data_IF_323091551692
#
_entry.id   IF_323091551692
#
_cell.length_a   1.000
_cell.length_b   1.000
_cell.length_c   1.000
_cell.angle_alpha   90.00
_cell.angle_beta   90.00
_cell.angle_gamma   90.00
#
_symmetry.space_group_name_H-M   'P 1'
#
loop_
_entity.id
_entity.type
_entity.pdbx_description
1 polymer ?
#
# COMPACT_ATOMS: atom_id res chain seq x y z
N UNK A 1 2.09 37.73 19.42
CA UNK A 1 2.28 36.96 20.52
C UNK A 1 3.09 35.99 19.65
N UNK A 2 3.92 35.36 21.19
CA UNK A 2 4.96 33.81 19.87
C UNK A 2 3.86 32.45 19.94
N UNK A 3 3.12 32.91 21.16
CA UNK A 3 2.54 31.13 21.26
C UNK A 3 1.35 31.30 20.04
N UNK A 4 0.78 32.29 19.98
CA UNK A 4 -0.34 32.31 18.29
C UNK A 4 0.51 32.20 17.12
N UNK A 5 1.62 32.76 16.68
CA UNK A 5 2.94 32.72 15.89
C UNK A 5 3.24 30.91 15.80
N UNK A 6 3.34 29.90 16.54
CA UNK A 6 3.95 28.77 17.06
C UNK A 6 2.77 27.43 16.68
N UNK A 7 1.58 28.59 16.94
CA UNK A 7 0.23 27.69 16.68
C UNK A 7 -0.32 27.62 15.57
N UNK A 8 -0.34 29.02 14.78
CA UNK A 8 -0.81 29.20 13.82
C UNK A 8 -0.03 28.97 12.57
N UNK A 9 1.20 29.05 12.47
CA UNK A 9 2.42 28.61 11.17
C UNK A 9 2.71 27.51 10.97
N UNK A 10 2.71 26.95 9.69
CA UNK A 10 2.88 25.84 9.21
C UNK A 10 3.90 25.31 8.30
N UNK A 11 4.74 26.23 8.11
CA UNK A 11 6.37 26.45 7.85
C UNK A 11 6.65 24.93 7.81
N UNK A 12 7.04 24.52 9.40
CA UNK A 12 7.45 23.60 9.96
C UNK A 12 7.17 22.24 9.23
N UNK A 13 5.57 21.98 8.14
CA UNK A 13 5.41 20.68 7.74
C UNK A 13 5.01 21.11 6.35
N UNK A 14 4.42 22.36 5.99
CA UNK A 14 3.91 22.49 4.44
C UNK A 14 5.39 22.96 3.25
N UNK A 15 6.68 23.10 4.05
CA UNK A 15 7.78 23.21 3.61
C UNK A 15 7.70 21.92 2.52
N UNK A 16 7.19 20.89 2.69
CA UNK A 16 7.38 19.59 1.74
C UNK A 16 6.76 20.42 0.49
N UNK A 17 5.57 20.78 0.67
CA UNK A 17 5.30 21.07 -0.98
C UNK A 17 5.99 22.62 -1.95
N UNK A 18 7.29 22.89 -1.19
CA UNK A 18 7.89 23.74 -2.17
C UNK A 18 8.13 23.93 -3.25
N UNK A 19 8.37 22.51 -3.80
CA UNK A 19 8.25 22.81 -5.25
C UNK A 19 7.32 22.88 -5.92
N UNK A 20 6.19 22.20 -5.53
CA UNK A 20 4.65 22.22 -5.60
C UNK A 20 4.41 24.00 -5.84
N UNK A 21 4.72 24.55 -4.96
CA UNK A 21 4.24 25.79 -5.01
C UNK A 21 5.16 27.27 -6.17
N UNK A 22 6.19 26.35 -6.30
CA UNK A 22 7.24 27.04 -7.56
C UNK A 22 6.19 26.56 -8.68
N UNK A 23 6.43 25.56 -8.71
CA UNK A 23 5.63 24.69 -10.21
C UNK A 23 4.23 25.31 -10.69
N UNK A 24 3.22 25.83 -9.43
CA UNK A 24 1.85 25.97 -9.56
C UNK A 24 2.46 27.57 -10.05
N UNK A 25 3.58 28.65 -9.13
CA UNK A 25 3.68 30.10 -9.98
C UNK A 25 4.33 30.33 -10.76
N UNK A 26 5.10 29.36 -11.37
CA UNK A 26 5.78 28.99 -12.86
C UNK A 26 4.77 29.66 -13.69
N UNK A 27 3.41 28.05 -13.94
CA UNK A 27 2.23 28.06 -14.74
C UNK A 27 1.43 29.87 -14.91
N UNK A 28 1.09 29.95 -13.02
CA UNK A 28 0.49 31.17 -13.32
C UNK A 28 1.12 32.29 -13.57
N UNK A 29 2.38 32.86 -13.25
CA UNK A 29 2.81 33.90 -14.19
C UNK A 29 2.77 33.73 -15.48
N UNK A 30 2.65 32.23 -16.32
CA UNK A 30 2.80 32.38 -17.77
C UNK A 30 0.71 32.72 -17.74
N UNK A 31 0.14 32.28 -16.71
CA UNK A 31 -1.19 32.86 -16.93
C UNK A 31 -1.70 34.59 -16.84
N UNK A 32 -1.20 34.96 -15.78
CA UNK A 32 -1.37 36.78 -16.02
C UNK A 32 -0.11 37.27 -16.48
N UNK A 33 0.47 36.67 -17.34
CA UNK A 33 0.94 37.60 -18.66
C UNK A 33 0.04 37.23 -20.09
N UNK A 34 -0.32 36.41 -19.96
CA UNK A 34 -1.60 36.06 -21.29
C UNK A 34 -2.55 36.72 -20.94
N UNK A 35 -3.01 36.64 -19.68
CA UNK A 35 -3.94 37.93 -19.35
C UNK A 35 -3.94 39.85 -19.35
N UNK A 36 -2.68 40.08 -19.74
CA UNK A 36 -2.09 41.31 -19.89
C UNK A 36 -1.63 41.71 -18.35
N UNK A 37 -1.35 40.88 -17.12
CA UNK A 37 -0.87 42.19 -16.07
C UNK A 37 0.24 42.19 -16.21
N UNK A 38 0.86 41.40 -16.96
CA UNK A 38 2.73 41.13 -17.10
C UNK A 38 3.05 41.65 -18.37
N UNK A 39 4.26 42.30 -18.63
CA UNK A 39 5.16 42.23 -19.86
C UNK A 39 5.34 41.02 -20.18
N UNK A 40 6.01 40.90 -21.47
CA UNK A 40 7.13 39.44 -21.72
C UNK A 40 8.45 39.76 -21.41
N UNK A 41 8.64 40.43 -20.70
CA UNK A 41 10.52 40.40 -20.41
C UNK A 41 9.84 40.06 -18.66
N UNK A 42 8.76 40.92 -17.87
CA UNK A 42 8.39 40.57 -16.57
C UNK A 42 8.61 39.16 -16.63
N UNK A 43 7.69 38.35 -17.31
CA UNK A 43 7.22 36.90 -17.21
C UNK A 43 8.19 36.20 -17.08
N UNK A 44 9.23 36.67 -17.97
CA UNK A 44 10.58 35.64 -18.51
C UNK A 44 11.68 35.77 -17.35
N UNK A 45 11.67 37.02 -16.28
CA UNK A 45 12.43 37.64 -15.42
C UNK A 45 11.63 36.60 -13.96
N UNK A 46 10.84 36.49 -13.85
CA UNK A 46 9.62 35.94 -12.48
C UNK A 46 10.41 34.44 -13.13
N UNK A 47 9.97 33.93 -14.46
CA UNK A 47 10.18 32.45 -14.71
C UNK A 47 11.60 31.98 -14.37
N UNK A 48 12.51 32.86 -14.85
CA UNK A 48 14.04 32.48 -13.96
C UNK A 48 14.26 32.50 -12.90
N UNK A 49 13.29 33.37 -12.06
CA UNK A 49 13.44 34.07 -10.66
C UNK A 49 13.40 32.39 -10.08
N UNK A 50 12.55 31.81 -10.52
CA UNK A 50 11.54 30.69 -10.26
C UNK A 50 11.71 29.44 -10.18
N UNK A 51 12.35 29.54 -11.51
CA UNK A 51 13.49 28.04 -11.65
C UNK A 51 14.88 27.79 -10.55
N UNK A 52 15.60 29.33 -10.79
CA UNK A 52 16.57 29.03 -10.27
C UNK A 52 16.40 29.02 -8.66
N UNK A 53 15.01 29.49 -8.12
CA UNK A 53 14.80 29.15 -6.92
C UNK A 53 14.26 27.49 -6.41
N UNK A 54 13.99 27.18 -7.53
CA UNK A 54 13.22 25.63 -8.10
C UNK A 54 14.46 24.30 -7.62
N UNK A 55 15.86 25.22 -8.90
CA UNK A 55 16.50 24.28 -8.29
C UNK A 55 17.52 24.58 -7.17
N UNK A 56 17.39 25.62 -6.65
CA UNK A 56 18.10 25.63 -5.04
C UNK A 56 17.26 24.91 -3.79
N UNK A 57 16.18 25.05 -3.80
CA UNK A 57 15.09 24.26 -2.74
C UNK A 57 15.18 22.47 -3.00
N UNK A 58 15.09 22.11 -4.24
CA UNK A 58 15.72 20.88 -4.91
C UNK A 58 17.09 20.36 -4.01
N UNK A 59 17.83 21.14 -3.92
CA UNK A 59 18.95 20.65 -3.06
C UNK A 59 18.79 20.52 -1.80
N UNK A 60 17.85 21.13 -0.99
CA UNK A 60 17.98 21.20 0.55
C UNK A 60 17.17 21.59 0.96
N UNK A 61 15.66 20.94 0.48
CA UNK A 61 14.48 21.15 0.69
C UNK A 61 13.90 21.60 2.31
N UNK A 62 14.86 20.48 3.20
CA UNK A 62 14.54 20.22 4.98
C UNK A 62 14.85 21.93 5.30
N UNK A 63 15.92 22.66 5.10
CA UNK A 63 16.24 23.97 5.17
C UNK A 63 15.58 25.04 5.36
N UNK A 64 14.38 24.61 5.36
CA UNK A 64 12.87 25.50 4.64
C UNK A 64 12.25 25.45 5.81
N UNK A 65 12.14 24.35 6.72
CA UNK A 65 11.66 24.26 7.80
C UNK A 65 11.70 25.47 9.19
N UNK A 66 12.58 25.81 9.19
CA UNK A 66 13.72 26.70 10.35
C UNK A 66 13.37 27.86 9.72
N UNK A 67 13.54 28.66 8.07
CA UNK A 67 13.04 29.28 7.53
C UNK A 67 12.85 31.05 8.40
N UNK A 68 11.45 30.77 9.54
CA UNK A 68 10.74 31.69 9.94
C UNK A 68 9.75 32.33 9.39
N UNK A 69 9.27 31.75 7.77
CA UNK A 69 8.66 32.23 8.03
C UNK A 69 6.76 31.84 8.05
N UNK A 70 5.43 31.85 7.65
CA UNK A 70 4.54 31.67 8.44
C UNK A 70 3.92 30.27 7.69
N UNK A 71 4.28 30.08 6.21
CA UNK A 71 4.09 29.03 5.64
C UNK A 71 5.08 28.87 3.93
N UNK A 72 5.00 27.93 3.52
CA UNK A 72 5.67 27.83 2.12
C UNK A 72 5.44 28.85 1.64
N UNK A 73 4.48 29.37 0.88
CA UNK A 73 3.81 30.49 0.18
C UNK A 73 4.63 31.95 0.23
N UNK A 74 4.75 32.09 1.60
CA UNK A 74 5.35 33.39 2.54
C UNK A 74 6.87 33.00 1.98
N UNK A 75 7.67 32.15 2.10
CA UNK A 75 8.36 31.65 1.96
C UNK A 75 9.25 32.01 0.64
N UNK A 76 8.72 31.05 -0.14
CA UNK A 76 8.83 31.60 -1.98
C UNK A 76 8.35 32.93 -2.26
N UNK A 77 7.33 33.20 -1.81
CA UNK A 77 6.62 34.70 -2.39
C UNK A 77 8.55 35.56 -1.61
N UNK A 78 8.65 35.52 -0.52
CA UNK A 78 10.02 36.40 -0.08
C UNK A 78 11.34 35.67 -0.99
N UNK A 79 11.25 34.84 -0.71
CA UNK A 79 12.61 34.53 -1.82
C UNK A 79 12.65 34.88 -3.09
N UNK A 80 11.50 34.86 -4.00
CA UNK A 80 11.48 35.42 -5.35
C UNK A 80 11.64 37.28 -5.41
N UNK A 81 11.26 37.93 -4.02
CA UNK A 81 11.14 39.41 -4.15
C UNK A 81 12.81 39.57 -3.84
N UNK A 82 13.43 38.74 -3.16
CA UNK A 82 14.92 38.88 -2.93
C UNK A 82 15.88 39.14 -4.27
N UNK A 83 15.21 37.76 -5.14
CA UNK A 83 15.76 37.61 -6.68
C UNK A 83 15.29 38.92 -7.46
N UNK A 84 14.25 39.30 -7.54
CA UNK A 84 13.60 40.26 -8.73
C UNK A 84 12.67 41.55 -8.08
N UNK A 85 13.31 41.59 -6.79
CA UNK A 85 12.86 43.10 -6.18
C UNK A 85 11.18 43.27 -6.33
N UNK A 86 10.56 44.80 -6.27
CA UNK A 86 9.34 44.65 -7.02
C UNK A 86 8.27 43.85 -7.80
N UNK A 87 8.99 43.42 -8.56
CA UNK A 87 8.62 42.50 -9.82
C UNK A 87 8.00 41.29 -9.31
N UNK A 88 8.42 40.43 -8.21
CA UNK A 88 7.96 39.40 -7.61
C UNK A 88 6.47 40.02 -6.73
N UNK A 89 6.01 40.73 -6.36
CA UNK A 89 5.00 41.24 -5.96
C UNK A 89 4.12 41.08 -6.68
N UNK A 90 4.17 41.06 -7.94
CA UNK A 90 3.06 41.20 -9.32
C UNK A 90 2.43 39.61 -9.22
N UNK A 91 3.14 39.17 -8.94
CA UNK A 91 2.65 37.13 -9.28
C UNK A 91 1.48 36.79 -8.67
N UNK A 92 1.45 37.31 -7.16
CA UNK A 92 0.28 37.05 -6.28
C UNK A 92 -1.01 37.67 -7.22
N UNK A 93 -1.07 38.27 -8.06
CA UNK A 93 -2.13 39.23 -8.68
C UNK A 93 -3.16 38.11 -8.97
N UNK A 94 -4.35 38.53 -8.84
CA UNK A 94 -5.75 37.38 -9.28
C UNK A 94 -5.80 36.22 -8.06
N UNK A 95 -4.41 36.00 -7.27
CA UNK A 95 -4.66 34.48 -6.87
C UNK A 95 -5.05 34.71 -5.63
N UNK A 96 -5.70 33.78 -4.93
CA UNK A 96 -5.38 33.50 -3.93
C UNK A 96 -4.84 32.62 -2.36
N UNK A 97 -4.15 32.42 -1.04
CA UNK A 97 -3.46 31.33 -0.74
C UNK A 97 -4.28 30.81 -0.67
N UNK A 98 -5.90 30.52 -0.90
CA UNK A 98 -7.04 29.53 -0.65
C UNK A 98 -6.77 28.43 -2.09
N UNK A 99 -6.42 29.08 -3.59
CA UNK A 99 -6.78 28.29 -4.28
C UNK A 99 -4.93 27.95 -4.56
N UNK A 100 -4.24 28.49 -4.00
CA UNK A 100 -2.48 28.08 -4.14
C UNK A 100 -2.19 26.97 -3.36
N UNK A 101 -2.52 27.34 -1.98
CA UNK A 101 -2.74 25.91 -1.16
C UNK A 101 -3.36 24.78 -1.58
N UNK A 102 -4.65 24.45 -2.40
CA UNK A 102 -5.12 23.48 -2.91
C UNK A 102 -4.68 22.88 -4.02
N UNK A 103 -4.00 23.63 -4.80
CA UNK A 103 -3.05 23.01 -5.67
C UNK A 103 -2.24 22.20 -5.20
N UNK A 104 -1.42 22.93 -4.27
CA UNK A 104 -0.21 22.54 -3.99
C UNK A 104 -0.20 21.53 -3.56
N UNK A 105 -0.83 21.12 -2.65
CA UNK A 105 -1.56 19.98 -2.11
C UNK A 105 -2.30 18.59 -3.04
N UNK A 106 -2.41 18.75 -4.15
CA UNK A 106 -2.97 18.47 -4.91
C UNK A 106 -1.76 17.43 -5.84
N UNK A 107 -1.08 18.49 -6.32
CA UNK A 107 0.18 18.14 -7.08
C UNK A 107 1.13 17.46 -6.04
N UNK A 108 1.41 17.53 -4.79
CA UNK A 108 1.92 17.17 -3.90
C UNK A 108 1.15 15.29 -3.70
N UNK A 109 0.22 15.37 -3.44
CA UNK A 109 -0.54 14.23 -3.51
C UNK A 109 -0.67 12.98 -5.01
N UNK A 110 -0.61 13.66 -5.96
CA UNK A 110 -0.18 13.25 -7.23
C UNK A 110 1.25 12.85 -7.16
N UNK A 111 2.04 13.53 -6.91
CA UNK A 111 3.28 12.72 -6.62
C UNK A 111 3.56 11.35 -5.61
N UNK A 112 3.11 11.93 -4.76
CA UNK A 112 2.94 10.66 -3.44
C UNK A 112 1.79 9.35 -4.35
N UNK A 113 1.59 9.15 -5.19
CA UNK A 113 0.49 8.23 -5.62
C UNK A 113 1.46 7.73 -6.84
N UNK A 114 2.12 8.35 -7.32
CA UNK A 114 2.91 7.83 -8.43
C UNK A 114 4.30 6.84 -7.46
N UNK A 115 4.64 7.60 -6.52
CA UNK A 115 5.76 7.16 -5.62
C UNK A 115 5.36 5.56 -4.75
N UNK A 116 4.28 6.00 -4.09
CA UNK A 116 3.18 4.81 -3.56
C UNK A 116 3.43 3.80 -4.35
N UNK A 117 2.96 3.65 -5.82
CA UNK A 117 2.55 2.83 -7.18
C UNK A 117 3.75 2.30 -7.13
N UNK A 118 5.24 2.91 -7.19
CA UNK A 118 6.19 2.05 -7.55
C UNK A 118 6.70 1.45 -6.40
N UNK A 119 6.49 1.99 -4.92
CA UNK A 119 6.98 0.93 -3.67
C UNK A 119 6.10 -0.21 -4.01
N UNK A 120 4.46 0.22 -3.99
CA UNK A 120 3.76 -1.30 -4.03
C UNK A 120 4.51 -2.81 -5.59
N UNK A 121 4.65 -2.04 -6.84
CA UNK A 121 5.53 -2.85 -7.73
C UNK A 121 6.11 -3.48 -7.37
N UNK A 122 7.57 -2.59 -6.60
CA UNK A 122 8.25 -3.52 -6.36
C UNK A 122 8.33 -4.44 -5.16
N UNK A 123 7.51 -4.64 -3.85
CA UNK A 123 7.40 -5.29 -3.13
C UNK A 123 6.20 -6.55 -4.10
N UNK A 124 5.63 -6.13 -4.10
CA UNK A 124 4.95 -7.46 -5.84
C UNK A 124 5.81 -8.10 -6.39
N UNK A 125 7.34 -7.39 -6.78
CA UNK A 125 7.73 -8.22 -7.93
C UNK A 125 8.86 -9.13 -6.06
N UNK A 126 9.40 -8.35 -5.43
CA UNK A 126 10.08 -9.59 -4.27
C UNK A 126 9.43 -10.84 -3.82
N UNK A 127 8.07 -10.15 -3.67
CA UNK A 127 6.99 -11.77 -3.44
C UNK A 127 6.94 -12.69 -4.93
N UNK A 128 6.93 -12.28 -6.17
CA UNK A 128 6.43 -13.17 -7.08
C UNK A 128 7.87 -14.19 -7.53
N UNK A 129 9.17 -13.33 -7.01
CA UNK A 129 10.42 -13.60 -7.23
C UNK A 129 10.66 -14.77 -5.97
N UNK A 130 10.48 -14.56 -4.63
CA UNK A 130 9.99 -15.41 -3.40
C UNK A 130 9.27 -16.71 -4.01
N UNK A 131 8.35 -16.38 -4.40
CA UNK A 131 6.98 -17.31 -5.02
C UNK A 131 7.76 -18.86 -5.90
N UNK A 132 8.20 -18.08 -6.85
CA UNK A 132 8.78 -18.16 -8.07
C UNK A 132 10.17 -19.00 -7.43
N UNK A 133 11.61 -18.95 -6.49
CA UNK A 133 12.10 -19.89 -5.96
C UNK A 133 11.53 -20.50 -5.31
N UNK A 134 10.40 -20.80 -4.43
CA UNK A 134 10.06 -21.64 -3.92
C UNK A 134 8.34 -22.60 -4.76
N UNK A 135 8.55 -22.31 -5.56
CA UNK A 135 7.70 -23.08 -6.51
C UNK A 135 7.27 -24.83 -6.06
N UNK A 136 5.99 -25.27 -5.82
CA UNK A 136 5.72 -26.16 -5.19
C UNK A 136 5.85 -26.66 -3.82
N UNK A 137 6.90 -26.11 -3.10
CA UNK A 137 7.10 -26.38 -1.53
C UNK A 137 5.79 -26.51 -1.22
N UNK A 138 5.64 -27.54 -0.09
CA UNK A 138 4.68 -27.86 0.35
C UNK A 138 4.27 -26.80 1.71
N UNK A 139 3.54 -26.44 2.17
CA UNK A 139 2.99 -25.21 3.41
C UNK A 139 1.89 -25.84 4.17
N UNK A 140 1.93 -25.68 5.32
CA UNK A 140 0.64 -26.13 5.94
C UNK A 140 -0.52 -24.73 6.06
N UNK A 141 -1.65 -25.22 5.15
CA UNK A 141 -3.11 -24.40 5.35
C UNK A 141 -3.32 -23.95 6.79
N UNK A 142 -4.16 -22.88 6.93
CA UNK A 142 -4.69 -22.80 8.22
C UNK A 142 -5.93 -21.83 8.21
N UNK A 143 -7.21 -22.26 8.78
CA UNK A 143 -8.40 -22.18 9.19
C UNK A 143 -8.26 -21.86 10.47
N UNK A 144 -9.07 -20.62 11.23
CA UNK A 144 -9.07 -20.53 12.70
C UNK A 144 -7.97 -20.89 13.60
N UNK A 145 -6.80 -20.61 12.92
CA UNK A 145 -5.44 -20.81 12.96
C UNK A 145 -5.22 -22.47 13.78
N UNK A 146 -6.10 -23.46 13.09
CA UNK A 146 -6.53 -24.71 13.28
C UNK A 146 -5.50 -25.25 11.85
N UNK A 147 -4.67 -26.34 12.05
CA UNK A 147 -4.28 -27.05 10.52
C UNK A 147 -5.34 -27.27 9.95
N UNK A 148 -5.45 -27.06 8.38
CA UNK A 148 -6.49 -27.34 7.49
C UNK A 148 -6.22 -28.14 6.34
N UNK A 149 -6.26 -27.55 4.92
CA UNK A 149 -5.54 -28.22 3.91
C UNK A 149 -4.01 -27.76 3.59
N UNK A 150 -3.22 -28.78 3.23
CA UNK A 150 -1.88 -28.53 2.64
C UNK A 150 -2.28 -26.88 1.43
N UNK A 151 -1.76 -26.15 1.44
CA UNK A 151 -1.15 -25.84 0.26
C UNK A 151 0.39 -25.16 -0.05
N UNK A 152 1.02 -24.52 -0.94
CA UNK A 152 2.02 -24.03 -1.33
C UNK A 152 2.63 -23.01 -0.48
N UNK A 153 3.77 -23.02 -0.43
CA UNK A 153 4.74 -21.65 0.19
C UNK A 153 3.86 -20.49 -1.33
N UNK A 154 4.66 -20.50 -2.38
CA UNK A 154 4.41 -20.05 -3.38
C UNK A 154 2.34 -19.28 -3.47
N UNK A 155 1.71 -20.40 -3.21
CA UNK A 155 0.45 -19.66 -3.09
C UNK A 155 0.13 -18.96 -2.18
N UNK A 156 0.60 -18.90 -1.20
CA UNK A 156 0.13 -18.14 0.34
C UNK A 156 1.08 -17.36 -0.03
N UNK A 157 2.12 -16.76 -0.55
CA UNK A 157 3.07 -15.83 -1.35
C UNK A 157 1.63 -14.71 -2.04
N UNK A 158 1.31 -15.33 -3.10
CA UNK A 158 0.58 -15.04 -4.40
C UNK A 158 -0.61 -14.43 -3.88
N UNK A 159 -1.40 -15.05 -2.79
CA UNK A 159 -2.97 -14.30 -2.18
C UNK A 159 -2.41 -12.67 -1.43
N UNK A 160 -1.01 -13.01 -1.01
CA UNK A 160 -1.19 -11.24 -0.72
C UNK A 160 -0.42 -10.13 -1.92
N UNK A 161 0.39 -10.71 -3.08
CA UNK A 161 0.25 -10.37 -4.53
C UNK A 161 -0.74 -9.53 -5.00
N UNK A 162 -2.21 -10.29 -4.78
CA UNK A 162 -3.25 -10.36 -5.20
C UNK A 162 -4.31 -8.69 -4.37
N UNK A 163 -3.66 -8.72 -3.03
CA UNK A 163 -4.08 -7.81 -1.87
C UNK A 163 -3.21 -6.05 -2.77
N UNK A 164 -2.03 -6.36 -2.76
CA UNK A 164 -1.16 -5.63 -3.05
C UNK A 164 -1.95 -4.74 -4.43
N UNK A 165 -2.26 -5.77 -5.76
CA UNK A 165 -3.19 -5.47 -6.88
C UNK A 165 -4.06 -4.66 -6.76
N UNK A 166 -5.19 -5.12 -5.44
CA UNK A 166 -6.00 -4.32 -5.74
C UNK A 166 -5.79 -3.07 -4.89
N UNK A 167 -4.92 -2.77 -3.91
CA UNK A 167 -4.11 -1.58 -3.69
C UNK A 167 -3.93 -0.80 -4.63
N UNK A 168 -2.93 -1.17 -6.08
CA UNK A 168 -2.52 -0.66 -6.67
C UNK A 168 -3.76 0.05 -7.50
N UNK A 169 -4.73 -0.94 -7.90
CA UNK A 169 -5.88 -0.38 -8.56
C UNK A 169 -6.75 0.77 -8.03
N UNK A 170 -6.49 0.61 -6.93
CA UNK A 170 -6.80 2.04 -5.75
C UNK A 170 -6.34 3.09 -5.64
N UNK A 171 -5.58 3.17 -6.05
CA UNK A 171 -4.34 4.55 -6.43
C UNK A 171 -4.59 4.86 -7.55
N UNK A 172 -5.12 3.98 -8.81
CA UNK A 172 -5.21 4.43 -10.05
C UNK A 172 -6.63 5.04 -10.01
N UNK A 173 -7.43 4.70 -9.57
CA UNK A 173 -8.83 5.02 -8.97
C UNK A 173 -8.81 6.47 -8.18
N UNK A 174 -7.65 6.54 -7.30
CA UNK A 174 -7.46 8.06 -6.43
C UNK A 174 -7.38 9.02 -7.09
N UNK A 175 -5.81 8.75 -8.39
CA UNK A 175 -5.27 9.34 -9.10
C UNK A 175 -6.32 9.90 -10.30
N UNK A 176 -7.22 9.27 -10.76
CA UNK A 176 -8.27 10.27 -11.40
C UNK A 176 -9.25 10.74 -10.69
N UNK A 177 -9.31 10.91 -9.71
CA UNK A 177 -10.07 11.85 -9.01
C UNK A 177 -9.54 13.17 -8.53
N UNK A 178 -8.60 12.84 -8.83
CA UNK A 178 -7.40 14.19 -8.40
C UNK A 178 -7.02 15.10 -9.72
N UNK A 179 -7.48 14.43 -11.01
CA UNK A 179 -7.30 15.16 -12.19
C UNK A 179 -8.02 16.67 -12.68
N UNK A 180 -8.26 17.49 -11.47
CA UNK A 180 -8.70 18.93 -11.89
C UNK A 180 -8.29 19.87 -10.89
N UNK A 181 -7.45 20.91 -11.32
CA UNK A 181 -6.98 21.81 -10.68
C UNK A 181 -7.84 22.80 -10.32
N UNK A 182 -7.46 23.02 -8.82
CA UNK A 182 -8.62 24.22 -8.58
C UNK A 182 -7.82 26.33 -9.03
N UNK A 183 -6.49 25.91 -9.30
CA UNK A 183 -6.28 27.19 -9.55
C UNK A 183 -6.82 28.26 -10.43
N UNK A 184 -7.05 29.56 -10.07
CA UNK A 184 -7.78 30.39 -10.59
C UNK A 184 -9.20 30.44 -10.00
N UNK A 185 -9.71 29.72 -8.97
CA UNK A 185 -10.85 29.90 -7.90
C UNK A 185 -10.78 30.80 -7.41
N UNK A 186 -9.16 31.70 -7.12
CA UNK A 186 -9.13 32.91 -6.31
C UNK A 186 -9.40 32.31 -4.15
N UNK A 187 -9.73 33.53 -4.17
CA UNK A 187 -10.45 33.05 -2.48
C UNK A 187 -11.75 32.05 -2.04
N UNK A 188 -12.94 32.00 -3.62
CA UNK A 188 -13.53 31.74 -3.54
C UNK A 188 -14.71 31.38 -4.69
N UNK A 189 -14.63 33.42 -5.39
CA UNK A 189 -15.29 33.35 -6.56
C UNK A 189 -14.76 33.10 -8.07
N UNK A 190 -13.85 32.92 -7.64
CA UNK A 190 -12.97 32.94 -8.98
C UNK A 190 -12.22 34.15 -9.35
N UNK A 191 -11.05 33.95 -9.95
CA UNK A 191 -10.44 35.45 -10.23
C UNK A 191 -11.56 36.06 -11.17
N UNK A 192 -10.61 37.34 -11.35
CA UNK A 192 -11.25 38.81 -12.17
C UNK A 192 -10.57 39.00 -13.08
N UNK A 193 -9.80 38.07 -13.67
CA UNK A 193 -8.29 38.03 -15.17
C UNK A 193 -9.29 37.21 -15.69
N UNK A 194 -8.63 37.76 -17.37
CA UNK A 194 -9.39 36.37 -18.14
C UNK A 194 -8.40 36.01 -18.64
N UNK A 195 -8.45 34.63 -17.47
CA UNK A 195 -7.40 33.75 -17.40
C UNK A 195 -8.14 32.10 -18.15
N UNK A 196 -7.74 31.79 -19.35
CA UNK A 196 -7.71 29.76 -19.49
C UNK A 196 -7.52 28.96 -17.98
N UNK A 197 -8.70 28.38 -17.23
CA UNK A 197 -8.32 27.92 -16.42
C UNK A 197 -7.97 26.13 -16.99
N UNK A 198 -8.69 26.19 -17.92
CA UNK A 198 -8.35 24.67 -18.50
C UNK A 198 -7.44 24.44 -19.05
N UNK A 199 -6.89 25.83 -20.24
CA UNK A 199 -5.09 25.65 -20.44
C UNK A 199 -4.25 25.79 -19.07
N UNK A 200 -4.09 26.92 -18.33
CA UNK A 200 -3.72 26.24 -16.72
C UNK A 200 -3.45 25.16 -16.36
N UNK A 201 -4.76 24.36 -16.60
CA UNK A 201 -4.65 23.28 -15.64
C UNK A 201 -3.80 22.19 -16.39
N UNK A 202 -3.60 22.20 -17.99
CA UNK A 202 -3.22 21.13 -18.66
C UNK A 202 -1.94 21.62 -18.57
N UNK A 203 -1.26 23.11 -18.24
CA UNK A 203 0.10 23.44 -18.25
C UNK A 203 0.46 22.87 -16.83
N UNK A 204 -0.13 22.69 -15.73
CA UNK A 204 -0.07 21.77 -14.48
C UNK A 204 -0.31 20.41 -14.73
N UNK A 205 -0.42 19.97 -15.99
CA UNK A 205 -0.51 18.64 -15.73
C UNK A 205 -1.90 17.40 -15.25
N UNK A 206 -3.23 18.40 -15.30
CA UNK A 206 -4.61 18.00 -14.99
C UNK A 206 -5.63 17.99 -16.44
N UNK A 207 -6.05 17.16 -16.15
CA UNK A 207 -7.41 16.99 -17.76
C UNK A 207 -7.70 18.22 -17.72
N UNK A 208 -8.23 19.20 -16.68
CA UNK A 208 -9.02 19.99 -16.76
C UNK A 208 -8.86 20.93 -15.35
N UNK A 209 -9.63 22.33 -15.20
CA UNK A 209 -9.98 23.11 -14.19
C UNK A 209 -10.83 22.70 -13.29
N UNK A 210 -11.68 22.97 -12.47
CA UNK A 210 -12.32 22.37 -11.50
C UNK A 210 -13.51 23.60 -11.78
N UNK A 211 -14.97 22.60 -12.01
CA UNK A 211 -15.85 23.12 -12.28
C UNK A 211 -16.95 24.44 -11.43
N UNK A 212 -16.18 24.64 -10.11
CA UNK A 212 -17.17 25.21 -9.32
C UNK A 212 -16.22 26.30 -8.50
N UNK A 213 -15.83 26.98 -7.73
CA UNK A 213 -14.90 28.18 -7.51
C UNK A 213 -14.75 27.56 -5.91
N UNK A 214 -16.25 27.30 -5.01
CA UNK A 214 -16.01 27.47 -3.83
C UNK A 214 -15.51 26.04 -3.53
N UNK A 215 -16.21 25.17 -4.13
CA UNK A 215 -15.76 23.83 -4.23
C UNK A 215 -14.10 23.98 -4.31
N UNK A 216 -13.68 24.06 -5.75
CA UNK A 216 -12.05 23.74 -5.96
C UNK A 216 -11.67 24.41 -4.33
N UNK A 217 -11.95 25.32 -3.87
CA UNK A 217 -10.76 25.91 -2.92
C UNK A 217 -11.30 25.15 -1.72
N UNK A 218 -12.49 24.13 -1.51
CA UNK A 218 -12.43 23.63 -0.24
C UNK A 218 -12.32 21.85 -0.10
N UNK A 219 -12.50 21.81 -1.58
CA UNK A 219 -12.15 20.04 -1.82
C UNK A 219 -11.03 19.33 -1.21
N UNK A 220 -11.25 18.18 0.23
CA UNK A 220 -10.56 17.36 0.40
C UNK A 220 -10.46 16.29 0.05
N UNK A 221 -11.32 15.85 -0.73
CA UNK A 221 -11.88 14.35 -0.78
C UNK A 221 -10.35 13.35 -1.52
N UNK A 222 -9.71 14.57 -2.30
CA UNK A 222 -8.45 13.77 -2.52
C UNK A 222 -7.83 13.34 -1.72
N UNK A 223 -7.47 13.94 -0.38
CA UNK A 223 -6.74 13.64 1.07
C UNK A 223 -7.54 12.44 1.50
N UNK A 224 -8.72 12.45 1.65
CA UNK A 224 -9.88 11.35 2.12
C UNK A 224 -9.35 10.08 1.58
N UNK A 225 -9.76 10.57 0.57
CA UNK A 225 -9.36 9.02 -0.81
C UNK A 225 -7.82 8.45 -0.50
N UNK A 226 -6.75 9.11 -0.44
CA UNK A 226 -5.50 8.23 -0.38
C UNK A 226 -5.31 8.28 1.07
N UNK A 227 -5.84 8.79 1.99
CA UNK A 227 -5.85 8.17 3.63
C UNK A 227 -6.42 7.03 3.51
N UNK A 228 -7.54 6.49 2.83
CA UNK A 228 -8.32 5.57 2.28
C UNK A 228 -8.12 4.33 2.28
N UNK A 229 -7.06 4.58 0.82
CA UNK A 229 -6.16 3.53 0.19
C UNK A 229 -4.65 2.99 1.57
N UNK A 230 -4.14 4.39 1.96
CA UNK A 230 -3.28 3.84 2.58
C UNK A 230 -3.57 3.25 4.01
N UNK A 231 -4.80 3.31 4.35
CA UNK A 231 -5.31 2.69 5.51
C UNK A 231 -5.51 1.11 5.59
N UNK A 232 -6.30 0.80 3.95
CA UNK A 232 -6.75 -0.26 3.36
C UNK A 232 -5.43 -1.66 3.16
N UNK A 233 -4.15 -0.77 2.94
CA UNK A 233 -3.01 -1.00 2.51
C UNK A 233 -2.43 -1.71 3.35
N UNK A 234 -2.35 -0.58 4.55
CA UNK A 234 -2.07 -0.90 5.84
C UNK A 234 -2.60 -2.09 6.59
N UNK A 235 -3.95 -2.38 6.26
CA UNK A 235 -4.48 -3.77 6.79
C UNK A 235 -3.84 -5.13 6.17
N UNK A 236 -3.37 -4.82 5.03
CA UNK A 236 -2.84 -6.38 4.10
C UNK A 236 -1.82 -6.05 4.58
N UNK A 237 -1.04 -5.33 5.00
CA UNK A 237 0.67 -5.28 5.44
C UNK A 237 0.58 -6.07 7.06
N UNK A 238 -0.71 -5.49 7.93
CA UNK A 238 -0.75 -6.07 8.94
C UNK A 238 -0.64 -7.30 8.99
N UNK A 239 -1.79 -7.78 7.74
CA UNK A 239 -1.84 -9.42 8.05
C UNK A 239 -0.77 -10.14 7.92
N UNK A 240 -0.08 -9.60 6.24
CA UNK A 240 1.04 -10.18 5.74
C UNK A 240 2.09 -10.14 7.04
N UNK A 241 2.21 -9.04 7.91
CA UNK A 241 3.31 -9.53 9.38
C UNK A 241 2.59 -10.18 10.07
N UNK A 242 1.07 -10.54 10.64
CA UNK A 242 1.07 -11.48 11.42
C UNK A 242 1.13 -12.84 11.17
N UNK A 243 0.63 -13.11 9.66
CA UNK A 243 1.70 -14.71 9.04
C UNK A 243 2.45 -14.57 9.31
N UNK A 244 3.59 -14.02 9.18
CA UNK A 244 4.88 -14.28 8.98
C UNK A 244 5.72 -14.25 10.50
N UNK A 245 5.00 -13.18 11.53
CA UNK A 245 5.54 -13.70 12.71
C UNK A 245 4.99 -14.58 13.50
N UNK A 246 3.92 -15.20 13.63
CA UNK A 246 3.40 -16.79 13.44
C UNK A 246 4.13 -17.81 12.86
N UNK A 247 4.59 -17.21 11.73
CA UNK A 247 5.16 -18.70 11.05
C UNK A 247 6.87 -18.38 11.36
N UNK A 248 7.17 -17.46 11.85
CA UNK A 248 8.84 -17.02 11.99
C UNK A 248 9.08 -17.73 13.97
N UNK A 249 7.53 -17.84 14.49
CA UNK A 249 7.61 -18.25 15.83
C UNK A 249 8.51 -19.61 16.56
N UNK A 250 9.08 -19.43 17.59
CA UNK A 250 9.66 -20.48 18.02
C UNK A 250 8.90 -21.68 18.15
N UNK A 251 7.87 -22.08 18.15
CA UNK A 251 6.89 -22.86 17.73
C UNK A 251 6.66 -23.53 16.70
N UNK A 252 6.55 -22.89 15.38
CA UNK A 252 6.32 -22.88 14.08
C UNK A 252 7.65 -23.41 13.65
N UNK A 253 8.29 -22.36 13.16
CA UNK A 253 9.84 -21.80 12.50
C UNK A 253 9.03 -22.62 11.10
N UNK A 254 8.30 -22.07 10.23
CA UNK A 254 8.31 -22.93 9.17
C UNK A 254 9.46 -21.42 8.21
N UNK A 255 9.20 -20.13 8.33
CA UNK A 255 10.00 -19.69 7.74
C UNK A 255 11.36 -18.78 8.88
N UNK A 256 12.48 -18.42 8.85
CA UNK A 256 13.39 -17.62 9.03
C UNK A 256 13.48 -16.13 8.13
N UNK A 257 13.71 -15.13 9.42
CA UNK A 257 13.69 -13.88 8.66
C UNK A 257 15.49 -13.49 8.61
N UNK A 258 15.87 -12.37 8.24
CA UNK A 258 17.13 -12.41 7.74
C UNK A 258 17.73 -10.99 9.25
N UNK A 259 18.76 -10.99 9.48
CA UNK A 259 19.23 -10.07 10.36
C UNK A 259 19.09 -8.64 10.34
N UNK A 260 18.81 -8.31 8.70
CA UNK A 260 18.29 -7.54 8.61
C UNK A 260 17.37 -6.74 9.06
N UNK A 261 16.03 -7.36 9.12
CA UNK A 261 14.86 -6.82 9.53
C UNK A 261 14.73 -7.65 10.90
N UNK A 262 15.08 -8.28 11.89
CA UNK A 262 15.27 -8.62 12.71
C UNK A 262 16.18 -8.15 14.01
N UNK A 263 15.89 -7.82 15.76
CA UNK A 263 16.52 -7.36 16.32
C UNK A 263 16.99 -8.32 17.53
N UNK A 264 18.52 -8.61 18.28
CA UNK A 264 18.51 -9.29 19.04
C UNK A 264 18.03 -8.68 20.13
N UNK A 265 18.43 -9.94 21.33
CA UNK A 265 18.21 -9.31 22.84
C UNK A 265 19.25 -9.27 23.24
N UNK A 266 19.27 -8.05 24.30
CA UNK A 266 20.21 -7.61 25.20
C UNK A 266 20.87 -8.53 26.14
N UNK A 267 19.80 -9.43 26.82
CA UNK A 267 19.90 -10.14 27.52
C UNK A 267 20.28 -11.79 27.58
N UNK A 268 19.30 -12.11 26.07
CA UNK A 268 19.18 -13.08 24.94
C UNK A 268 20.41 -13.12 24.22
N UNK A 269 21.29 -13.85 23.93
CA UNK A 269 21.79 -13.59 22.44
C UNK A 269 21.59 -14.47 21.22
N UNK A 270 20.84 -15.33 21.49
CA UNK A 270 19.95 -16.09 21.06
C UNK A 270 18.79 -16.17 20.34
N UNK A 271 18.42 -14.96 20.47
CA UNK A 271 16.90 -14.70 20.18
C UNK A 271 16.96 -13.18 19.09
N UNK A 272 16.40 -14.10 18.38
CA UNK A 272 15.83 -12.76 17.00
C UNK A 272 14.37 -12.28 17.10
N UNK A 273 13.88 -11.55 17.23
CA UNK A 273 12.57 -10.92 17.54
C UNK A 273 12.25 -9.99 15.93
N UNK A 274 11.14 -10.47 15.85
CA UNK A 274 10.88 -9.37 13.96
C UNK A 274 10.38 -8.26 14.36
N UNK A 275 10.99 -7.83 14.63
CA UNK A 275 10.93 -6.50 15.06
C UNK A 275 10.49 -5.21 13.83
N UNK A 276 10.31 -5.55 12.65
CA UNK A 276 10.27 -5.29 11.14
C UNK A 276 8.83 -5.87 11.45
N UNK A 277 8.30 -6.78 11.50
CA UNK A 277 6.94 -6.93 11.05
C UNK A 277 5.85 -6.06 12.23
N UNK A 278 6.84 -6.41 13.22
CA UNK A 278 5.70 -5.87 14.69
C UNK A 278 5.37 -4.72 14.42
N UNK A 279 6.32 -3.80 13.74
CA UNK A 279 6.31 -2.46 13.57
C UNK A 279 5.22 -2.20 12.49
N UNK A 280 5.34 -3.17 11.07
CA UNK A 280 4.29 -2.94 10.04
C UNK A 280 3.39 -2.96 10.75
N UNK A 281 2.92 -4.07 11.59
CA UNK A 281 1.76 -4.38 12.29
C UNK A 281 1.44 -3.47 13.25
N UNK A 282 1.95 -2.54 13.87
CA UNK A 282 1.63 -1.48 15.05
C UNK A 282 1.29 -0.36 14.68
N UNK A 283 2.00 0.53 13.09
CA UNK A 283 1.93 1.45 11.99
C UNK A 283 0.66 1.72 11.41
N UNK A 284 0.19 0.37 11.61
CA UNK A 284 -1.48 0.24 10.77
C UNK A 284 -2.39 0.92 11.63
N UNK A 285 -2.39 1.36 13.18
CA UNK A 285 -3.42 1.63 13.62
C UNK A 285 -2.54 3.18 13.60
N UNK A 286 -1.75 4.04 13.39
CA UNK A 286 -1.37 5.28 13.13
C UNK A 286 -1.91 5.95 11.71
N UNK A 287 -2.23 5.54 10.75
CA UNK A 287 -2.05 5.25 8.99
C UNK A 287 -3.89 5.52 9.14
N UNK A 288 -4.23 4.58 10.13
CA UNK A 288 -6.08 4.26 10.28
C UNK A 288 -6.74 5.56 11.08
N UNK A 289 -6.02 5.90 12.12
CA UNK A 289 -5.73 7.17 13.07
C UNK A 289 -5.88 8.70 12.20
N UNK A 290 -5.05 8.47 10.96
CA UNK A 290 -5.19 9.59 10.41
C UNK A 290 -6.41 9.76 9.39
N UNK A 291 -6.82 8.71 8.86
CA UNK A 291 -8.04 8.63 8.11
C UNK A 291 -8.86 9.45 8.96
N UNK A 292 -9.37 8.57 10.05
CA UNK A 292 -10.42 8.96 11.08
C UNK A 292 -10.53 10.39 11.81
N UNK A 293 -9.26 11.39 11.71
CA UNK A 293 -9.20 12.49 12.15
C UNK A 293 -9.32 13.48 10.83
N UNK A 294 -9.12 12.73 9.84
CA UNK A 294 -9.33 13.96 8.69
C UNK A 294 -10.38 13.79 8.63
N UNK A 295 -11.52 12.54 8.45
CA UNK A 295 -12.95 12.48 7.80
C UNK A 295 -13.58 13.72 9.26
N UNK A 296 -13.38 13.35 10.26
CA UNK A 296 -13.71 14.36 11.38
C UNK A 296 -12.81 15.75 11.42
N UNK A 297 -12.39 16.10 11.36
CA UNK A 297 -12.02 18.16 10.56
C UNK A 297 -12.98 18.27 9.19
N UNK A 298 -13.00 17.63 8.47
CA UNK A 298 -13.87 18.15 7.23
C UNK A 298 -15.11 17.74 7.30
N UNK A 299 -15.84 17.14 8.30
CA UNK A 299 -17.54 17.02 8.70
C UNK A 299 -17.68 17.99 9.11
N UNK A 300 -18.63 18.76 8.65
CA UNK A 300 -19.94 19.64 9.20
C UNK A 300 -18.59 21.24 8.97
N UNK A 301 -17.37 21.22 8.14
CA UNK A 301 -16.98 22.99 7.79
C UNK A 301 -18.15 23.39 6.69
N UNK A 302 -18.19 24.61 7.06
CA UNK A 302 -18.80 25.57 5.72
C UNK A 302 -17.70 24.99 4.31
N UNK A 303 -18.49 25.96 3.63
CA UNK A 303 -17.84 25.82 1.81
C UNK A 303 -16.69 26.61 2.35
N UNK A 304 -15.98 26.97 1.32
CA UNK A 304 -15.08 27.88 0.62
C UNK A 304 -13.22 26.87 1.79
N UNK A 305 -12.86 27.98 2.55
CA UNK A 305 -11.70 27.89 3.63
C UNK A 305 -11.63 28.05 4.84
N UNK A 306 -11.54 27.34 5.59
CA UNK A 306 -11.31 27.15 6.91
C UNK A 306 -9.96 27.10 7.81
N UNK A 307 -9.23 27.61 8.95
CA UNK A 307 -8.05 27.16 9.09
C UNK A 307 -7.64 25.90 9.14
N UNK A 308 -9.32 25.00 9.97
CA UNK A 308 -9.19 23.73 10.06
C UNK A 308 -8.38 22.92 8.89
N UNK A 309 -9.12 23.28 7.51
CA UNK A 309 -7.91 22.50 6.29
C UNK A 309 -6.98 22.64 6.58
N UNK A 310 -5.60 23.39 7.02
CA UNK A 310 -4.38 23.42 7.73
C UNK A 310 -4.11 22.06 8.41
N UNK A 311 -5.30 21.06 9.01
CA UNK A 311 -4.81 19.90 9.85
C UNK A 311 -4.82 18.93 8.70
N UNK A 312 -5.21 19.38 7.17
CA UNK A 312 -4.92 17.86 6.43
C UNK A 312 -3.45 17.37 5.94
N UNK A 313 -2.86 18.34 6.16
CA UNK A 313 -1.04 17.98 5.73
C UNK A 313 -0.43 17.09 6.95
N UNK A 314 -0.33 17.46 7.55
CA UNK A 314 0.70 16.73 8.80
C UNK A 314 -0.02 15.14 8.96
N UNK A 315 -1.16 15.23 9.06
CA UNK A 315 -1.91 13.62 8.93
C UNK A 315 -1.39 12.83 7.78
N UNK A 316 -1.41 13.71 6.30
CA UNK A 316 -1.00 13.36 5.05
C UNK A 316 0.34 12.77 5.07
N UNK A 317 0.91 13.61 5.29
CA UNK A 317 2.04 13.09 4.80
C UNK A 317 3.31 12.38 5.98
N UNK A 318 2.64 12.14 7.20
CA UNK A 318 3.24 10.87 8.06
C UNK A 318 2.38 10.18 7.54
N UNK A 319 0.91 9.54 7.50
CA UNK A 319 0.57 8.22 7.20
C UNK A 319 1.04 8.04 5.39
N UNK A 320 1.06 9.37 4.54
CA UNK A 320 2.29 8.40 3.24
C UNK A 320 3.39 8.30 3.45
N UNK A 321 4.32 8.41 4.53
CA UNK A 321 5.69 8.08 4.59
C UNK A 321 5.32 6.63 5.43
N UNK A 322 4.58 6.91 5.98
CA UNK A 322 4.65 5.34 7.12
C UNK A 322 3.64 4.23 6.23
N UNK A 323 3.30 4.82 5.35
CA UNK A 323 2.75 3.37 4.30
C UNK A 323 4.26 3.08 3.43
N UNK A 324 4.70 4.03 2.69
CA UNK A 324 5.80 3.96 1.69
C UNK A 324 6.67 3.16 2.49
N UNK A 325 7.47 3.20 3.81
CA UNK A 325 8.42 2.99 4.53
C UNK A 325 8.12 1.55 5.33
N UNK A 326 6.48 1.48 5.13
CA UNK A 326 6.04 -0.13 5.58
C UNK A 326 5.94 -1.03 4.25
N UNK A 327 5.84 -0.45 2.69
CA UNK A 327 6.14 -1.00 2.06
C UNK A 327 7.67 -1.63 1.55
N UNK A 328 8.58 -0.30 1.82
CA UNK A 328 9.94 -1.40 1.59
C UNK A 328 10.56 -1.73 2.57
N UNK A 329 10.07 -1.99 3.92
CA UNK A 329 10.41 -2.70 4.81
C UNK A 329 9.80 -4.39 4.61
N UNK A 330 8.37 -3.91 4.07
CA UNK A 330 7.59 -5.82 3.82
C UNK A 330 8.65 -6.24 2.98
N UNK A 331 9.46 -5.77 1.56
CA UNK A 331 10.21 -5.91 0.71
C UNK A 331 11.46 -6.57 0.80
N UNK A 332 12.09 -5.92 2.04
CA UNK A 332 13.52 -6.00 2.86
C UNK A 332 13.20 -7.27 3.35
N UNK A 333 11.69 -7.81 3.87
CA UNK A 333 11.70 -8.54 4.87
C UNK A 333 11.35 -10.22 4.01
N UNK A 334 11.02 -9.68 2.51
CA UNK A 334 10.91 -10.73 1.57
C UNK A 334 12.13 -10.98 0.49
N UNK A 335 13.10 -10.18 0.85
CA UNK A 335 14.30 -10.19 0.25
C UNK A 335 15.26 -11.34 0.94
N UNK A 336 15.30 -11.36 1.90
CA UNK A 336 16.28 -12.63 2.91
C UNK A 336 15.21 -13.68 3.41
N UNK A 337 13.74 -13.95 3.13
CA UNK A 337 12.98 -15.11 4.11
C UNK A 337 13.67 -16.18 3.30
N UNK A 338 13.83 -17.14 4.13
CA UNK A 338 13.91 -18.36 4.48
C UNK A 338 12.84 -19.63 4.69
N UNK A 339 12.08 -20.14 3.68
CA UNK A 339 11.46 -21.75 4.09
C UNK A 339 12.39 -22.29 4.78
N UNK A 340 11.76 -23.14 5.70
CA UNK A 340 12.26 -23.91 6.76
C UNK A 340 11.03 -25.28 6.05
N UNK A 341 11.32 -26.02 4.76
CA UNK A 341 10.71 -27.02 4.43
C UNK A 341 10.30 -27.98 5.45
N UNK A 342 11.33 -28.75 6.30
CA UNK A 342 11.28 -29.93 6.75
C UNK A 342 10.16 -29.48 8.08
N UNK A 343 9.93 -28.15 8.77
CA UNK A 343 8.55 -27.97 9.51
C UNK A 343 7.59 -27.95 8.84
N UNK A 344 7.91 -26.97 7.78
CA UNK A 344 6.27 -26.82 7.06
C UNK A 344 5.55 -28.35 6.87
N UNK A 345 6.61 -29.03 5.75
CA UNK A 345 6.08 -30.42 5.18
C UNK A 345 5.68 -31.41 6.72
N UNK A 346 6.57 -31.12 7.97
CA UNK A 346 5.93 -31.45 9.26
C UNK A 346 4.63 -31.32 9.66
N UNK A 347 4.39 -29.84 9.59
CA UNK A 347 3.30 -29.75 9.89
C UNK A 347 2.30 -29.15 8.93
N UNK A 348 2.31 -30.14 7.81
CA UNK A 348 1.05 -29.66 6.50
C UNK A 348 0.80 -31.80 6.91
N UNK A 349 1.53 -32.59 7.40
CA UNK A 349 1.16 -33.64 7.19
C UNK A 349 0.28 -34.41 8.55
N UNK A 350 0.69 -32.80 9.85
CA UNK A 350 0.11 -33.20 10.97
C UNK A 350 -1.91 -33.19 11.56
N UNK A 351 -1.97 -33.40 12.25
CA UNK A 351 -3.60 -33.31 12.12
C UNK A 351 -4.85 -33.90 11.12
N UNK A 352 -4.22 -35.11 10.67
CA UNK A 352 -5.54 -35.49 9.47
C UNK A 352 -6.13 -34.63 8.70
N UNK A 353 -4.31 -33.84 8.13
CA UNK A 353 -5.05 -32.55 6.86
C UNK A 353 -5.58 -33.45 5.84
N UNK A 354 -5.46 -34.58 5.37
CA UNK A 354 -5.40 -35.48 4.20
C UNK A 354 -7.10 -36.40 5.02
N UNK A 355 -7.83 -36.14 6.17
CA UNK A 355 -8.93 -36.54 6.06
C UNK A 355 -10.47 -36.57 4.62
N UNK A 356 -9.83 -35.08 4.52
CA UNK A 356 -10.78 -34.95 3.00
C UNK A 356 -10.55 -35.67 1.94
N UNK A 357 -9.36 -35.51 1.38
CA UNK A 357 -8.91 -37.24 0.56
C UNK A 357 -9.69 -38.02 0.66
N UNK A 358 -9.42 -38.68 2.31
CA UNK A 358 -10.01 -40.18 2.13
C UNK A 358 -11.18 -40.19 2.29
N UNK A 359 -11.96 -39.17 2.16
CA UNK A 359 -13.60 -38.72 1.90
C UNK A 359 -13.90 -38.81 0.44
N UNK A 360 -13.16 -37.68 -0.06
CA UNK A 360 -13.45 -37.61 -1.78
C UNK A 360 -12.89 -39.20 -2.43
N UNK A 361 -11.89 -39.78 -1.75
CA UNK A 361 -11.69 -41.15 -2.50
C UNK A 361 -13.01 -42.21 -2.42
N UNK A 362 -13.54 -42.31 -0.72
CA UNK A 362 -14.67 -42.37 -0.98
C UNK A 362 -15.74 -42.62 -1.65
N UNK A 363 -16.06 -41.68 -1.65
CA UNK A 363 -16.83 -40.70 -3.01
C UNK A 363 -16.63 -41.30 -4.39
N UNK A 364 -15.18 -41.11 -4.83
CA UNK A 364 -14.86 -41.77 -6.18
C UNK A 364 -15.74 -43.41 -6.11
N UNK A 365 -15.42 -44.35 -5.08
CA UNK A 365 -15.84 -45.55 -5.15
C UNK A 365 -17.25 -45.78 -4.92
N UNK A 366 -18.25 -44.70 -5.40
CA UNK A 366 -19.56 -44.53 -5.38
C UNK A 366 -20.58 -44.59 -3.99
N UNK A 367 -19.83 -43.82 -2.66
CA UNK A 367 -20.45 -43.78 -1.46
C UNK A 367 -20.66 -42.28 -1.55
N UNK A 368 -22.44 -41.98 -1.20
CA UNK A 368 -22.45 -40.66 -1.14
C UNK A 368 -21.52 -39.89 0.12
N UNK A 369 -21.37 -38.57 -0.12
CA UNK A 369 -20.41 -37.32 0.49
C UNK A 369 -20.76 -37.36 2.04
N UNK A 370 -22.02 -37.45 2.06
CA UNK A 370 -22.46 -37.29 3.81
C UNK A 370 -21.85 -38.54 4.63
N UNK A 371 -22.27 -39.93 3.95
CA UNK A 371 -21.18 -41.29 4.27
C UNK A 371 -20.44 -41.67 4.42
N UNK A 372 -19.40 -41.15 3.23
CA UNK A 372 -18.51 -40.95 3.39
C UNK A 372 -17.44 -40.31 4.45
N UNK A 373 -17.58 -38.99 4.54
CA UNK A 373 -17.08 -37.72 5.96
C UNK A 373 -17.78 -38.62 7.20
N UNK A 374 -19.10 -39.37 7.72
CA UNK A 374 -19.54 -40.08 8.43
C UNK A 374 -18.17 -41.13 8.66
N UNK A 375 -17.98 -42.51 7.74
CA UNK A 375 -16.94 -43.54 7.76
C UNK A 375 -15.23 -42.49 7.82
N UNK A 376 -15.11 -41.59 7.37
CA UNK A 376 -13.58 -41.25 7.66
C UNK A 376 -13.50 -40.51 8.93
N UNK A 377 -15.00 -39.87 9.56
CA UNK A 377 -14.79 -39.57 10.98
C UNK A 377 -14.50 -40.78 11.63
N UNK A 378 -14.84 -41.94 11.94
CA UNK A 378 -14.98 -43.12 12.65
C UNK A 378 -12.91 -43.85 12.30
N UNK A 379 -12.84 -43.82 11.07
CA UNK A 379 -11.07 -43.90 10.57
C UNK A 379 -10.57 -43.12 11.56
N UNK A 380 -10.53 -41.42 11.25
CA UNK A 380 -9.66 -40.85 12.46
C UNK A 380 -10.14 -40.95 13.56
N UNK A 381 -10.97 -40.83 14.43
CA UNK A 381 -11.22 -41.64 15.78
C UNK A 381 -10.30 -43.12 16.10
N UNK A 382 -10.13 -43.78 15.19
CA UNK A 382 -9.48 -45.11 15.20
C UNK A 382 -8.10 -45.10 14.98
N UNK A 383 -7.86 -44.26 13.93
CA UNK A 383 -5.80 -43.59 13.92
C UNK A 383 -5.35 -42.76 15.09
N UNK A 384 -6.61 -41.74 15.29
CA UNK A 384 -5.59 -41.36 16.85
C UNK A 384 -5.77 -42.29 17.79
N UNK A 385 -6.98 -43.11 18.68
CA UNK A 385 -6.37 -44.20 18.88
C UNK A 385 -5.49 -45.17 19.26
N UNK A 386 -4.73 -45.32 18.08
CA UNK A 386 -4.14 -46.09 17.96
C UNK A 386 -2.61 -45.07 17.65
N UNK A 387 -2.47 -43.77 17.64
CA UNK A 387 -0.96 -42.88 16.94
C UNK A 387 -0.28 -43.47 15.97
N UNK A 388 -1.72 -43.43 15.19
CA UNK A 388 -1.24 -43.58 14.07
C UNK A 388 -1.52 -42.57 13.15
N UNK A 389 -0.98 -41.90 11.44
CA UNK A 389 -1.00 -40.90 10.67
C UNK A 389 -2.14 -41.85 9.48
N UNK A 390 -3.23 -41.61 9.13
CA UNK A 390 -4.06 -42.14 8.14
C UNK A 390 -3.77 -43.01 6.73
N UNK A 391 -2.39 -42.64 6.51
CA UNK A 391 -1.12 -43.41 5.42
C UNK A 391 -0.36 -44.47 6.12
N UNK A 392 -0.64 -44.77 7.36
CA UNK A 392 0.09 -45.87 8.56
C UNK A 392 -0.78 -46.56 8.63
N UNK A 393 -2.33 -46.66 8.08
CA UNK A 393 -2.98 -47.74 8.76
C UNK A 393 -2.80 -49.00 7.55
N UNK A 394 -2.97 -50.07 7.90
CA UNK A 394 -3.15 -50.69 6.92
C UNK A 394 -4.51 -50.83 6.19
N UNK A 395 -4.48 -51.72 4.91
CA UNK A 395 -5.56 -52.05 4.19
C UNK A 395 -6.83 -52.85 5.03
N UNK A 396 -6.38 -53.77 5.74
CA UNK A 396 -7.26 -54.52 6.80
C UNK A 396 -8.04 -53.63 7.77
N UNK A 397 -6.93 -52.93 8.53
CA UNK A 397 -7.65 -52.06 9.59
C UNK A 397 -8.43 -50.87 8.37
N UNK A 398 -8.22 -50.10 7.53
CA UNK A 398 -9.35 -49.67 6.58
C UNK A 398 -10.82 -50.29 6.52
N UNK A 399 -10.49 -51.55 5.97
CA UNK A 399 -11.91 -52.23 5.51
C UNK A 399 -12.88 -52.96 6.96
N UNK A 400 -12.64 -52.31 8.23
CA UNK A 400 -12.87 -52.59 9.50
C UNK A 400 -14.26 -51.30 8.78
N UNK A 401 -14.24 -50.66 8.29
CA UNK A 401 -14.74 -49.68 7.88
C UNK A 401 -15.65 -49.28 6.88
N UNK A 402 -14.74 -49.59 5.60
CA UNK A 402 -15.39 -50.24 4.44
C UNK A 402 -14.39 -51.12 4.03
N UNK A 403 -15.40 -52.13 3.12
CA UNK A 403 -14.46 -53.58 2.45
C UNK A 403 -14.53 -52.33 0.78
N UNK A 404 -14.98 -51.60 0.14
CA UNK A 404 -14.35 -50.51 -0.57
C UNK A 404 -13.21 -49.63 -0.76
N UNK A 405 -12.51 -49.83 0.21
CA UNK A 405 -10.79 -49.54 0.51
C UNK A 405 -10.02 -50.38 0.24
N UNK A 406 -9.11 -50.11 -0.82
CA UNK A 406 -8.13 -51.14 -1.12
C UNK A 406 -6.64 -50.25 -1.16
N UNK A 407 -5.75 -50.87 -2.05
CA UNK A 407 -4.62 -50.11 -1.75
C UNK A 407 -4.06 -48.96 -2.70
N UNK A 408 -5.03 -48.82 -3.25
CA UNK A 408 -5.04 -47.42 -4.15
C UNK A 408 -5.17 -46.52 -3.19
N UNK A 409 -6.01 -46.52 -2.09
CA UNK A 409 -6.25 -45.40 -1.17
C UNK A 409 -5.19 -44.45 -0.74
N UNK A 410 -3.91 -45.24 -0.69
CA UNK A 410 -2.64 -44.45 -0.66
C UNK A 410 -1.49 -43.47 -1.14
N UNK A 411 -2.28 -43.49 -2.22
CA UNK A 411 -1.94 -42.39 -3.26
C UNK A 411 -2.45 -41.20 -3.11
N UNK A 412 -4.06 -41.36 -2.66
CA UNK A 412 -4.64 -40.38 -2.68
C UNK A 412 -4.31 -39.40 -0.96
N UNK A 413 -3.67 -40.30 -0.34
CA UNK A 413 -3.66 -39.28 1.28
C UNK A 413 -2.00 -38.92 0.84
N UNK A 414 -1.32 -38.69 -0.89
CA UNK A 414 -0.12 -38.01 -0.06
C UNK A 414 -0.03 -36.75 -0.68
N UNK A 415 0.81 -36.22 -0.04
CA UNK A 415 0.49 -34.55 -0.08
C UNK A 415 0.75 -33.93 -1.66
N UNK A 416 1.86 -34.29 -2.26
CA UNK A 416 1.61 -34.30 -3.56
C UNK A 416 0.88 -34.44 -4.59
N UNK A 417 0.00 -35.34 -4.34
CA UNK A 417 -1.44 -35.91 -5.24
C UNK A 417 -2.39 -35.17 -4.47
N UNK A 418 -2.27 -34.63 -3.43
CA UNK A 418 -3.45 -33.60 -2.87
C UNK A 418 -3.90 -32.04 -3.08
N UNK A 419 -2.58 -31.83 -3.51
CA UNK A 419 -1.63 -30.70 -4.22
C UNK A 419 -2.21 -30.55 -6.07
N UNK A 420 -1.98 -31.34 -6.75
CA UNK A 420 -2.11 -31.69 -8.00
C UNK A 420 -3.41 -31.57 -8.34
N UNK A 421 -4.52 -32.82 -7.64
CA UNK A 421 -5.91 -32.57 -8.01
C UNK A 421 -6.60 -31.33 -7.69
N UNK A 422 -6.25 -29.99 -7.08
CA UNK A 422 -6.58 -28.66 -7.05
C UNK A 422 -6.02 -27.81 -8.12
N UNK A 423 -6.25 -28.47 -9.15
CA UNK A 423 -5.43 -27.84 -10.52
C UNK A 423 -7.12 -26.85 -11.26
N UNK A 424 -8.07 -26.17 -10.43
CA UNK A 424 -9.08 -25.24 -11.19
C UNK A 424 -7.97 -23.84 -11.03
N UNK A 425 -8.46 -22.90 -12.09
CA UNK A 425 -7.83 -21.49 -11.81
C UNK A 425 -8.53 -21.05 -9.80
N UNK A 426 -7.40 -20.55 -10.28
CA UNK A 426 -6.71 -19.83 -8.36
C UNK A 426 -6.91 -21.26 -7.49
N UNK A 427 -6.30 -22.60 -7.99
CA UNK A 427 -6.65 -23.58 -7.20
C UNK A 427 -4.88 -23.67 -6.76
N UNK A 428 -4.43 -24.19 -5.66
CA UNK A 428 -3.19 -24.78 -5.33
C UNK A 428 -2.14 -25.35 -5.88
N UNK A 429 -2.69 -26.39 -6.89
CA UNK A 429 -1.70 -27.17 -7.57
C UNK A 429 -0.78 -26.10 -8.44
N UNK A 430 1.04 -27.13 -8.56
CA UNK A 430 2.13 -26.07 -8.66
C UNK A 430 1.82 -25.63 -9.99
N UNK A 431 1.22 -26.42 -11.01
CA UNK A 431 0.23 -26.11 -12.38
C UNK A 431 -0.22 -25.14 -12.47
N UNK A 432 -0.98 -24.33 -11.58
CA UNK A 432 -2.04 -23.04 -11.77
C UNK A 432 -1.24 -22.17 -11.16
N UNK A 433 -0.08 -22.34 -9.91
CA UNK A 433 0.90 -20.94 -9.29
C UNK A 433 1.84 -20.63 -10.28
N UNK A 434 2.11 -21.42 -11.00
CA UNK A 434 3.47 -21.05 -11.96
C UNK A 434 2.72 -20.10 -13.36
N UNK A 435 1.59 -20.66 -13.71
CA UNK A 435 0.56 -19.46 -14.82
C UNK A 435 0.61 -18.57 -14.37
N UNK A 436 -0.02 -18.47 -13.12
CA UNK A 436 -0.18 -16.99 -12.24
C UNK A 436 1.00 -16.44 -12.04
N UNK A 437 2.10 -16.93 -11.66
CA UNK A 437 3.78 -16.41 -11.30
C UNK A 437 3.69 -15.83 -12.77
N UNK A 438 3.46 -16.36 -14.09
CA UNK A 438 4.02 -15.76 -15.73
C UNK A 438 2.80 -14.85 -15.86
N UNK A 439 2.15 -14.91 -15.19
CA UNK A 439 1.22 -13.45 -15.71
C UNK A 439 0.83 -12.36 -14.90
N UNK A 440 1.52 -12.64 -13.37
CA UNK A 440 2.01 -11.65 -12.64
C UNK A 440 3.34 -11.01 -12.85
N UNK A 441 4.23 -11.69 -13.64
CA UNK A 441 5.55 -11.13 -14.12
C UNK A 441 5.38 -10.39 -14.95
N UNK A 442 4.48 -10.61 -16.27
CA UNK A 442 4.41 -10.10 -17.27
C UNK A 442 3.59 -8.44 -17.45
N UNK A 443 2.75 -8.57 -16.41
CA UNK A 443 2.16 -7.50 -15.72
C UNK A 443 2.75 -6.42 -15.11
N UNK A 444 3.44 -6.62 -14.24
CA UNK A 444 4.92 -6.10 -13.37
C UNK A 444 5.47 -5.34 -14.30
N UNK A 445 5.67 -6.09 -15.62
CA UNK A 445 6.70 -5.59 -16.28
C UNK A 445 6.40 -4.84 -17.43
N UNK A 446 4.78 -4.70 -17.11
CA UNK A 446 4.63 -3.30 -17.93
C UNK A 446 3.99 -2.49 -17.38
N UNK A 447 4.11 -2.31 -16.26
CA UNK A 447 4.00 -0.96 -15.21
C UNK A 447 5.53 -0.21 -14.65
N UNK A 448 6.83 -0.48 -15.59
CA UNK A 448 8.08 -0.59 -15.30
C UNK A 448 7.84 1.14 -16.82
N UNK A 449 7.35 1.04 -17.58
CA UNK A 449 7.64 1.77 -18.78
C UNK A 449 6.44 3.06 -18.32
#
# INVERSE_FOLDING_TARGET
DQRFKDYNDSLKFDYRMALEDIEGSICWADAIYKAGVLTEQENKDLKKALNELHEEVSKDIHSIATAGDEDIHSYVERRLIEKVGNLGKKLHTGRSRNDQVALDLKLWCRKAVADVKKAIVHLQKELVNVAEENQGKIFPGYTHLQRAQPVTFSHWILAYVQMFERDYQRLLNADELMETSPLGSAALAGTAYNIDRDELARDLGFKSATRNSLDGVSDRDHVMELLSCASISMVHLSRLAEDLIIYNSGEAKFVELSDKVTSGSSLMPQKKNPDALELIRGKCGRVVGALTGMLVTCKALPLAYDKDLQEDKERLFDAIDTWHDSLYMASLVFEGIKLNEKNAIEAAKGGYSNATELADYLVSKGIPFREAHSIVGRIVLFAISKQKALEDLSVAEYKEFSDVIGEDVYPSLQLENILNKRNIIGGVAPAQTKVEIENLKKLLSSREG
#
